data_IF_787032049920
#
_entry.id   IF_787032049920
#
_cell.length_a   1.000
_cell.length_b   1.000
_cell.length_c   1.000
_cell.angle_alpha   90.00
_cell.angle_beta   90.00
_cell.angle_gamma   90.00
#
_symmetry.space_group_name_H-M   'P 1'
#
loop_
_entity.id
_entity.type
_entity.pdbx_description
1 polymer ?
#
# COMPACT_ATOMS: atom_id res chain seq x y z
N UNK A 1 -5.68 -7.10 1.90
CA UNK A 1 -6.20 -5.71 0.80
C UNK A 1 -5.95 -6.54 -0.35
N UNK A 2 -7.24 -7.49 -1.71
CA UNK A 2 -6.73 -7.81 -2.65
C UNK A 2 -6.56 -6.46 -3.83
N UNK A 3 -6.43 -6.50 -4.63
CA UNK A 3 -6.32 -5.25 -5.94
C UNK A 3 -7.63 -5.45 -6.89
N UNK A 4 -8.31 -6.53 -6.27
CA UNK A 4 -10.10 -6.66 -7.03
C UNK A 4 -10.75 -5.63 -5.89
N UNK A 5 -10.11 -5.68 -4.82
CA UNK A 5 -11.25 -4.90 -3.80
C UNK A 5 -10.84 -3.30 -4.15
N UNK A 6 -9.61 -3.50 -4.77
CA UNK A 6 -9.13 -1.74 -4.77
C UNK A 6 -9.96 -1.09 -6.34
N UNK A 7 -10.01 -2.44 -7.28
CA UNK A 7 -11.12 -2.12 -8.77
C UNK A 7 -12.27 -2.14 -8.41
N UNK A 8 -12.95 -2.39 -6.93
CA UNK A 8 -14.42 -2.21 -6.83
C UNK A 8 -14.55 -0.73 -6.55
N UNK A 9 -13.44 -0.46 -5.82
CA UNK A 9 -13.68 1.00 -5.05
C UNK A 9 -13.61 2.35 -5.89
N UNK A 10 -12.49 1.94 -6.94
CA UNK A 10 -12.11 2.71 -7.90
C UNK A 10 -12.98 3.06 -9.01
N UNK A 11 -13.71 4.59 -8.59
CA UNK A 11 -14.51 5.42 -9.55
C UNK A 11 -14.36 5.71 -10.84
N UNK A 12 -13.80 4.97 -11.74
CA UNK A 12 -13.78 4.94 -13.45
C UNK A 12 -14.61 4.07 -13.82
N UNK A 13 -15.38 4.81 -14.79
CA UNK A 13 -16.35 4.19 -15.67
C UNK A 13 -15.47 3.35 -17.16
N UNK A 14 -14.92 2.63 -16.59
CA UNK A 14 -14.14 1.68 -17.49
C UNK A 14 -14.56 -0.02 -17.07
N UNK A 15 -14.30 -0.85 -18.08
CA UNK A 15 -14.26 -2.35 -17.57
C UNK A 15 -13.32 -2.72 -16.64
N UNK A 16 -14.49 -3.92 -15.54
CA UNK A 16 -13.26 -3.79 -14.55
C UNK A 16 -11.96 -4.42 -14.17
N UNK A 17 -11.67 -5.72 -15.57
CA UNK A 17 -10.64 -6.05 -15.97
C UNK A 17 -9.32 -5.22 -16.49
N UNK A 18 -9.87 -3.59 -16.88
CA UNK A 18 -8.83 -2.73 -16.98
C UNK A 18 -8.86 -1.89 -16.06
N UNK A 19 -9.51 -1.41 -14.77
CA UNK A 19 -9.28 -0.66 -13.69
C UNK A 19 -8.16 -2.02 -13.59
N UNK A 20 -8.73 -3.30 -13.03
CA UNK A 20 -7.31 -4.40 -12.12
C UNK A 20 -5.98 -3.53 -13.07
N UNK A 21 -5.99 -3.58 -14.36
CA UNK A 21 -4.52 -4.00 -15.05
C UNK A 21 -4.18 -2.85 -14.78
N UNK A 22 -5.09 -1.24 -14.80
CA UNK A 22 -4.80 0.15 -14.36
C UNK A 22 -4.29 0.28 -13.18
N UNK A 23 -4.83 0.05 -11.80
CA UNK A 23 -4.52 -0.18 -10.72
C UNK A 23 -3.04 -1.11 -10.41
N UNK A 24 -2.47 -2.33 -11.38
CA UNK A 24 -1.88 -3.19 -11.07
C UNK A 24 -0.53 -2.05 -12.06
N UNK A 25 -0.83 -1.37 -12.85
CA UNK A 25 0.48 -0.82 -13.58
C UNK A 25 0.90 0.73 -13.01
N UNK A 26 -0.15 1.22 -12.20
CA UNK A 26 -0.28 2.58 -11.17
C UNK A 26 0.52 1.82 -10.02
N UNK A 27 0.39 0.85 -9.51
CA UNK A 27 1.39 0.09 -8.25
C UNK A 27 2.58 0.02 -8.49
N UNK A 28 3.13 -0.30 -9.97
CA UNK A 28 4.27 -0.84 -10.09
C UNK A 28 5.44 0.16 -11.06
N UNK A 29 4.82 1.67 -10.88
CA UNK A 29 5.52 2.84 -11.27
C UNK A 29 6.87 2.75 -11.00
N UNK A 30 7.66 3.17 -10.96
CA UNK A 30 9.31 3.29 -10.06
C UNK A 30 8.84 4.54 -9.27
N UNK A 31 8.26 5.18 -9.48
CA UNK A 31 7.98 6.30 -8.51
C UNK A 31 7.08 6.11 -7.18
N UNK A 32 6.17 4.93 -7.27
CA UNK A 32 5.71 4.77 -6.39
C UNK A 32 6.30 3.42 -5.60
N UNK A 33 7.66 3.82 -5.54
CA UNK A 33 8.46 2.45 -4.45
C UNK A 33 8.25 2.83 -3.17
N UNK A 34 8.41 1.70 -2.58
CA UNK A 34 8.03 1.38 -0.98
C UNK A 34 8.86 2.41 -0.58
N UNK A 35 10.26 2.92 -0.50
CA UNK A 35 11.02 3.54 0.20
C UNK A 35 10.56 5.21 -0.11
N UNK A 36 9.99 5.25 -1.05
CA UNK A 36 9.52 6.94 -1.44
C UNK A 36 7.93 7.33 -1.56
N UNK A 37 7.15 6.56 -1.59
CA UNK A 37 5.66 6.30 -1.19
C UNK A 37 5.82 6.46 0.16
N UNK A 38 5.99 4.53 0.58
CA UNK A 38 5.28 3.79 1.83
C UNK A 38 6.11 4.70 2.83
N UNK A 39 6.98 4.92 3.03
CA UNK A 39 7.95 5.68 4.20
C UNK A 39 7.31 6.91 4.43
N UNK A 40 6.88 7.87 3.73
CA UNK A 40 6.85 9.27 4.20
C UNK A 40 5.32 8.89 4.35
N UNK A 41 4.19 7.68 3.53
CA UNK A 41 2.53 7.62 4.75
C UNK A 41 3.07 7.25 5.59
N UNK A 42 3.58 6.17 6.18
CA UNK A 42 3.75 5.23 7.47
C UNK A 42 4.28 6.35 8.22
N UNK A 43 5.76 7.75 8.03
CA UNK A 43 5.78 8.65 8.75
C UNK A 43 4.50 9.31 9.17
N UNK A 44 4.25 9.83 8.65
CA UNK A 44 2.69 10.91 8.65
C UNK A 44 1.71 10.11 9.63
N UNK A 45 1.45 8.80 9.13
CA UNK A 45 0.51 7.95 10.06
C UNK A 45 0.77 8.05 11.17
N UNK A 46 2.06 7.50 11.28
CA UNK A 46 2.81 7.16 12.80
C UNK A 46 2.85 8.29 13.45
N UNK A 47 2.86 9.55 12.92
CA UNK A 47 3.08 10.89 13.76
C UNK A 47 1.82 11.18 14.32
N UNK A 48 0.49 10.69 13.51
CA UNK A 48 -0.59 11.29 13.53
C UNK A 48 -1.35 10.16 14.55
N UNK A 49 -0.97 9.10 14.70
CA UNK A 49 -1.72 7.93 15.30
C UNK A 49 -1.23 7.35 16.19
N UNK A 50 0.09 8.56 16.97
CA UNK A 50 0.73 7.16 18.21
C UNK A 50 1.24 8.85 19.00
N UNK A 51 1.65 8.40 20.03
CA UNK A 51 2.08 9.01 21.29
C UNK A 51 3.40 8.57 21.31
N UNK A 52 4.32 10.19 21.64
CA UNK A 52 5.33 9.41 21.96
C UNK A 52 5.81 8.73 22.87
N UNK A 53 6.85 7.36 22.53
CA UNK A 53 6.95 6.54 24.04
C UNK A 53 6.19 5.69 23.93
N UNK A 54 5.33 5.18 22.51
CA UNK A 54 4.15 4.31 22.02
C UNK A 54 5.16 3.61 21.67
N UNK A 55 4.91 2.11 22.06
CA UNK A 55 5.75 1.14 21.32
C UNK A 55 5.09 0.18 19.64
N UNK A 56 5.27 0.63 19.07
CA UNK A 56 5.09 -0.01 17.67
C UNK A 56 5.27 -1.40 16.75
N UNK A 57 4.56 -2.02 16.66
CA UNK A 57 5.06 -3.43 15.78
C UNK A 57 4.93 -3.19 14.19
N UNK A 58 6.06 -2.92 13.68
CA UNK A 58 5.90 -3.03 12.05
C UNK A 58 6.67 -4.29 11.52
N UNK A 59 5.74 -4.83 10.84
CA UNK A 59 5.82 -6.37 10.01
C UNK A 59 5.71 -6.28 8.91
N UNK A 60 7.15 -6.60 8.17
CA UNK A 60 6.93 -6.51 7.13
C UNK A 60 7.04 -8.03 6.18
N UNK A 61 5.72 -8.42 5.98
CA UNK A 61 5.94 -9.75 4.99
C UNK A 61 6.02 -9.80 3.58
N UNK A 62 7.01 -10.97 3.29
CA UNK A 62 7.72 -11.08 2.14
C UNK A 62 6.43 -11.73 1.11
N UNK A 63 5.51 -10.99 0.44
CA UNK A 63 4.14 -11.58 -0.10
C UNK A 63 4.81 -12.30 -1.26
N UNK A 64 4.21 -13.80 -1.91
CA UNK A 64 4.40 -14.34 -3.27
C UNK A 64 4.25 -13.23 -4.42
N UNK A 65 4.22 -11.44 -4.15
CA UNK A 65 4.51 -10.85 -5.36
C UNK A 65 5.89 -10.28 -5.10
N UNK A 66 6.36 -11.12 -6.23
CA UNK A 66 8.01 -11.58 -6.07
C UNK A 66 9.16 -10.26 -5.59
N UNK A 67 8.60 -9.31 -5.62
CA UNK A 67 9.15 -7.90 -5.35
C UNK A 67 8.71 -6.76 -4.58
N UNK A 68 7.74 -6.87 -3.93
CA UNK A 68 6.89 -6.05 -2.88
C UNK A 68 6.13 -6.54 -1.87
N UNK A 69 7.39 -5.78 -1.10
CA UNK A 69 6.57 -6.23 0.50
C UNK A 69 5.21 -5.58 1.04
N UNK A 70 4.73 -6.79 1.60
CA UNK A 70 3.69 -5.97 2.41
C UNK A 70 3.96 -4.93 3.84
N UNK A 71 3.51 -4.32 3.94
CA UNK A 71 4.01 -3.12 5.38
C UNK A 71 2.68 -3.43 6.06
N UNK A 72 2.89 -4.29 7.19
CA UNK A 72 1.60 -4.59 7.99
C UNK A 72 1.87 -3.86 9.32
N UNK A 73 1.05 -2.72 9.78
CA UNK A 73 1.31 -1.92 11.39
C UNK A 73 0.44 -2.78 12.59
N UNK A 74 0.74 -2.70 13.26
CA UNK A 74 -0.13 -3.11 14.80
C UNK A 74 0.20 -2.60 15.84
N UNK A 75 -0.49 -1.92 16.28
CA UNK A 75 -1.04 -1.27 17.78
C UNK A 75 -0.14 -1.93 18.86
#
# INVERSE_FOLDING_TARGET
>A
MSIERLATLFAQPIQFESRRRNLQRFLQLPQLNIKTLWFPILKYWLKQGFHRGQRVYLVIDRTQWKHHNLLMVSV
#
